data_IF_579801030901
#
_entry.id   IF_579801030901
#
_cell.length_a   1.000
_cell.length_b   1.000
_cell.length_c   1.000
_cell.angle_alpha   90.00
_cell.angle_beta   90.00
_cell.angle_gamma   90.00
#
_symmetry.space_group_name_H-M   'P 1'
#
loop_
_entity.id
_entity.type
_entity.pdbx_description
1 polymer ?
#
# COMPACT_ATOMS: atom_id res chain seq x y z
N UNK A 1 -19.76 -0.86 -22.92
CA UNK A 1 -18.55 -0.08 -23.02
C UNK A 1 -18.66 -0.26 -21.09
N UNK A 2 -17.44 -0.49 -20.45
CA UNK A 2 -16.89 -0.44 -19.27
C UNK A 2 -15.33 0.14 -19.47
N UNK A 3 -15.27 1.40 -18.97
CA UNK A 3 -13.80 2.65 -19.05
C UNK A 3 -13.14 2.09 -18.03
N UNK A 4 -12.10 1.50 -18.37
CA UNK A 4 -11.32 1.48 -16.86
C UNK A 4 -10.31 2.55 -17.08
N UNK A 5 -10.43 3.48 -15.92
CA UNK A 5 -9.59 4.62 -16.03
C UNK A 5 -8.08 4.08 -15.21
N UNK A 6 -7.25 4.42 -15.63
CA UNK A 6 -5.71 4.54 -15.12
C UNK A 6 -5.92 5.72 -13.73
N UNK A 7 -5.08 5.19 -12.65
CA UNK A 7 -4.39 6.03 -11.60
C UNK A 7 -3.45 5.23 -11.21
N UNK A 8 -2.56 6.14 -11.30
CA UNK A 8 -0.74 5.48 -11.25
C UNK A 8 -0.85 6.06 -9.84
N UNK A 9 0.41 4.97 -9.16
CA UNK A 9 0.91 4.74 -7.79
C UNK A 9 1.52 6.45 -7.38
N UNK A 10 1.60 6.49 -5.97
CA UNK A 10 2.23 7.28 -5.21
C UNK A 10 2.71 6.48 -3.85
N UNK A 11 4.57 6.20 -4.12
CA UNK A 11 5.00 5.46 -3.19
C UNK A 11 4.88 6.37 -1.94
N UNK A 12 4.97 5.45 -0.85
CA UNK A 12 4.92 5.92 0.60
C UNK A 12 6.16 4.95 1.09
N UNK A 13 7.37 5.55 1.30
CA UNK A 13 8.03 5.36 1.89
C UNK A 13 7.80 5.08 3.83
N UNK A 14 8.26 4.43 4.40
CA UNK A 14 8.29 4.00 5.95
C UNK A 14 9.42 5.49 6.77
N UNK A 15 8.49 6.04 7.44
CA UNK A 15 9.25 6.52 8.20
C UNK A 15 8.85 7.04 9.80
N UNK A 16 9.77 6.27 10.14
CA UNK A 16 9.61 6.19 12.02
C UNK A 16 9.18 7.55 12.57
N UNK A 17 8.60 7.43 13.75
CA UNK A 17 8.49 8.19 14.93
C UNK A 17 9.16 9.54 14.89
N UNK A 18 8.73 11.07 14.20
CA UNK A 18 9.80 11.97 14.62
C UNK A 18 8.75 12.30 15.94
N UNK A 19 9.79 12.53 16.96
CA UNK A 19 9.82 13.29 18.11
C UNK A 19 9.57 14.70 18.19
N UNK A 20 8.39 15.53 18.27
CA UNK A 20 8.25 16.70 18.66
C UNK A 20 8.71 17.17 20.12
N UNK A 21 10.05 17.75 20.15
CA UNK A 21 9.94 18.48 21.63
C UNK A 21 9.55 19.80 21.28
N UNK A 22 8.61 19.56 22.31
CA UNK A 22 7.75 21.08 22.82
C UNK A 22 9.04 22.07 23.86
N UNK A 23 9.22 22.79 23.11
CA UNK A 23 10.07 24.10 23.78
C UNK A 23 8.78 24.77 24.42
N UNK A 24 9.13 25.12 25.77
CA UNK A 24 8.06 25.84 26.93
C UNK A 24 9.14 27.36 26.28
N UNK A 25 8.31 28.45 26.05
CA UNK A 25 8.67 29.65 26.42
C UNK A 25 7.71 30.79 27.20
N UNK A 26 7.77 30.60 28.81
CA UNK A 26 7.59 31.72 29.53
C UNK A 26 7.77 33.38 29.24
N UNK A 27 6.98 33.87 28.89
CA UNK A 27 7.46 35.59 29.10
C UNK A 27 6.32 36.17 29.51
N UNK A 28 6.81 36.32 31.33
CA UNK A 28 5.86 37.14 32.33
C UNK A 28 7.08 38.45 31.64
N UNK A 29 5.77 39.63 31.48
CA UNK A 29 6.39 41.02 31.93
C UNK A 29 5.25 41.81 32.74
N UNK A 30 4.79 41.98 34.20
CA UNK A 30 4.05 42.72 34.45
C UNK A 30 4.60 44.09 34.36
N UNK A 31 3.78 44.77 33.88
CA UNK A 31 4.15 46.50 34.29
C UNK A 31 2.92 46.89 34.97
N UNK A 32 3.13 47.38 36.37
CA UNK A 32 1.89 48.02 37.00
C UNK A 32 1.92 49.72 36.53
N UNK A 33 0.91 50.40 36.17
CA UNK A 33 0.54 51.69 36.02
C UNK A 33 -0.79 52.30 36.70
N UNK A 34 -0.72 53.00 37.52
CA UNK A 34 -2.24 53.57 38.10
C UNK A 34 -2.81 54.61 37.29
N UNK A 35 -4.54 54.60 37.93
CA UNK A 35 -5.63 54.99 37.00
C UNK A 35 -5.89 55.71 36.37
N UNK A 36 -6.23 55.46 35.67
CA UNK A 36 -7.08 57.19 34.79
C UNK A 36 -8.93 56.51 34.37
N UNK A 37 -9.23 56.80 34.48
CA UNK A 37 -10.91 56.64 34.45
C UNK A 37 -11.28 56.24 32.71
N UNK A 38 -11.41 55.16 32.38
CA UNK A 38 -12.25 55.04 31.11
C UNK A 38 -13.22 53.99 31.34
N UNK A 39 -14.23 53.90 30.87
CA UNK A 39 -15.66 52.91 30.88
C UNK A 39 -15.33 52.05 29.84
N UNK A 40 -14.83 50.78 30.33
CA UNK A 40 -14.53 50.04 29.09
C UNK A 40 -15.44 49.05 29.80
N UNK A 41 -16.80 48.76 29.28
CA UNK A 41 -17.39 47.80 29.28
C UNK A 41 -16.90 46.27 28.40
N UNK A 42 -15.84 45.56 29.61
CA UNK A 42 -16.09 44.46 28.96
C UNK A 42 -17.17 43.38 28.79
N UNK A 43 -17.44 43.40 27.38
CA UNK A 43 -18.98 42.87 26.79
C UNK A 43 -18.02 41.23 26.41
N UNK A 44 -18.04 40.52 27.84
CA UNK A 44 -17.85 38.86 27.41
C UNK A 44 -18.82 39.03 26.30
N UNK A 45 -18.94 38.58 25.01
CA UNK A 45 -19.83 38.17 24.13
C UNK A 45 -20.28 36.82 24.78
N UNK A 46 -20.61 35.66 24.87
CA UNK A 46 -20.68 34.17 24.73
C UNK A 46 -20.73 34.79 23.29
N UNK A 47 -19.92 33.58 23.36
CA UNK A 47 -20.07 32.79 21.49
C UNK A 47 -21.48 31.99 21.95
N UNK A 48 -22.02 32.49 20.00
CA UNK A 48 -23.40 32.11 20.50
C UNK A 48 -23.46 30.77 20.18
N UNK A 49 -24.37 30.22 20.90
CA UNK A 49 -24.56 28.69 21.07
C UNK A 49 -25.09 27.77 19.71
N UNK A 50 -25.19 28.67 18.88
CA UNK A 50 -25.22 27.74 17.87
C UNK A 50 -23.82 27.69 17.07
N UNK A 51 -23.19 28.46 16.92
CA UNK A 51 -21.47 28.41 16.51
C UNK A 51 -20.88 26.79 17.22
N UNK A 52 -21.01 26.96 18.71
CA UNK A 52 -20.59 26.01 19.43
C UNK A 52 -21.42 24.36 18.58
N UNK A 53 -22.08 24.74 18.46
CA UNK A 53 -23.37 23.73 18.21
C UNK A 53 -22.80 23.01 16.74
N UNK A 54 -22.45 24.10 15.86
CA UNK A 54 -22.15 24.04 14.40
C UNK A 54 -20.65 23.15 14.34
N UNK A 55 -19.76 23.55 15.56
CA UNK A 55 -18.55 23.35 15.61
C UNK A 55 -18.04 21.85 15.67
N UNK A 56 -18.82 21.39 17.12
CA UNK A 56 -19.18 20.07 17.83
C UNK A 56 -19.62 19.02 16.56
N UNK A 57 -20.85 19.52 15.76
CA UNK A 57 -21.64 18.71 15.38
C UNK A 57 -20.21 18.41 14.14
N UNK A 58 -19.41 19.32 13.37
CA UNK A 58 -18.32 18.92 12.63
C UNK A 58 -17.33 18.47 12.75
N UNK A 59 -17.23 18.51 14.18
CA UNK A 59 -15.84 17.77 14.60
C UNK A 59 -16.55 16.26 15.03
N UNK A 60 -17.89 15.97 15.30
CA UNK A 60 -18.01 14.47 15.40
C UNK A 60 -18.21 13.79 14.14
N UNK A 61 -18.89 14.83 12.91
CA UNK A 61 -18.31 14.36 11.61
C UNK A 61 -17.46 13.75 10.81
N UNK A 62 -16.17 14.86 11.33
CA UNK A 62 -14.75 14.49 11.21
C UNK A 62 -14.29 13.26 11.62
N UNK A 63 -14.65 12.72 12.78
CA UNK A 63 -14.54 11.88 13.62
C UNK A 63 -14.29 10.65 13.62
N UNK A 64 -16.22 10.84 12.87
CA UNK A 64 -17.14 9.45 12.54
C UNK A 64 -16.32 8.88 11.06
N UNK A 65 -16.29 10.03 10.35
CA UNK A 65 -15.55 9.78 8.86
C UNK A 65 -14.29 8.95 8.96
N UNK A 66 -13.17 9.22 9.76
CA UNK A 66 -12.09 8.85 9.82
C UNK A 66 -11.67 7.41 10.75
N UNK A 67 -12.84 7.61 11.91
CA UNK A 67 -12.87 6.29 12.44
C UNK A 67 -13.81 5.22 11.50
N UNK A 68 -14.84 5.20 10.71
CA UNK A 68 -15.30 4.69 9.50
C UNK A 68 -14.06 4.11 8.38
N UNK A 69 -13.04 5.06 8.07
CA UNK A 69 -11.90 4.73 6.83
C UNK A 69 -10.69 3.79 7.88
N UNK A 70 -10.56 3.86 9.00
CA UNK A 70 -9.61 3.27 9.51
C UNK A 70 -10.32 1.81 9.65
N UNK A 71 -11.51 1.72 10.04
CA UNK A 71 -12.03 0.17 10.30
C UNK A 71 -12.57 -0.71 9.25
N UNK A 72 -12.74 0.37 8.08
CA UNK A 72 -12.85 0.01 6.56
C UNK A 72 -11.23 -0.51 6.00
N UNK A 73 -9.98 0.00 6.01
CA UNK A 73 -8.85 -0.42 5.82
C UNK A 73 -8.34 -1.29 7.18
N UNK A 74 -9.00 -1.79 8.04
CA UNK A 74 -8.58 -2.82 9.02
C UNK A 74 -9.62 -3.97 8.71
N UNK A 75 -10.39 -3.71 7.97
CA UNK A 75 -11.77 -5.42 7.23
C UNK A 75 -11.01 -5.21 6.24
N UNK A 76 -10.48 -4.33 5.32
CA UNK A 76 -9.43 -4.35 4.03
C UNK A 76 -8.84 -5.33 4.19
N UNK A 77 -7.49 -5.03 5.23
CA UNK A 77 -6.63 -6.00 5.78
C UNK A 77 -7.01 -7.66 6.25
N UNK A 78 -7.58 -7.46 7.08
CA UNK A 78 -8.13 -9.20 7.13
C UNK A 78 -8.55 -9.75 6.34
N UNK A 79 -9.41 -9.16 5.37
CA UNK A 79 -9.89 -9.75 4.27
C UNK A 79 -8.88 -10.09 3.42
N UNK A 80 -7.91 -9.15 3.17
CA UNK A 80 -6.47 -9.73 2.29
C UNK A 80 -5.69 -10.84 2.84
N UNK A 81 -5.64 -10.63 4.43
CA UNK A 81 -4.86 -11.76 5.24
C UNK A 81 -5.54 -12.84 5.30
N UNK A 82 -6.76 -13.03 4.98
CA UNK A 82 -7.50 -14.60 5.32
C UNK A 82 -7.65 -15.11 3.84
N UNK A 83 -7.83 -14.05 2.66
CA UNK A 83 -8.09 -13.82 1.38
C UNK A 83 -6.85 -14.23 0.82
N UNK A 84 -5.80 -14.05 1.48
CA UNK A 84 -4.59 -13.56 0.65
C UNK A 84 -3.95 -15.49 0.15
N UNK A 85 -3.33 -14.75 -1.31
CA UNK A 85 -2.76 -15.53 -1.86
C UNK A 85 -2.85 -16.85 -1.33
N UNK A 86 -3.32 -17.61 -2.10
CA UNK A 86 -4.14 -19.46 -2.20
C UNK A 86 -2.96 -19.85 -2.60
N UNK A 87 -2.09 -19.63 -3.23
CA UNK A 87 -0.80 -20.57 -3.93
C UNK A 87 0.06 -21.27 -2.74
N UNK A 88 -0.63 -22.38 -2.77
CA UNK A 88 0.04 -23.21 -1.51
C UNK A 88 1.27 -24.22 -2.11
N UNK A 89 1.28 -23.78 -3.42
CA UNK A 89 2.31 -24.32 -4.05
C UNK A 89 4.27 -23.88 -3.63
N UNK A 90 4.79 -25.25 -2.70
CA UNK A 90 6.13 -24.89 -2.28
C UNK A 90 7.33 -25.72 -3.20
N UNK A 91 8.10 -24.85 -4.04
CA UNK A 91 9.06 -25.72 -4.55
C UNK A 91 10.38 -25.58 -3.78
N UNK A 92 11.27 -26.56 -4.29
CA UNK A 92 12.95 -26.93 -3.45
C UNK A 92 13.81 -26.10 -4.16
N UNK A 93 14.59 -25.68 -3.73
CA UNK A 93 15.85 -25.25 -4.43
C UNK A 93 16.40 -26.20 -5.35
N UNK A 94 16.21 -25.66 -6.81
CA UNK A 94 16.79 -26.88 -7.56
C UNK A 94 16.04 -27.65 -8.93
N UNK A 95 14.70 -27.29 -8.15
CA UNK A 95 13.49 -27.80 -8.92
C UNK A 95 13.29 -27.16 -9.98
N UNK A 96 12.58 -27.71 -10.88
CA UNK A 96 11.92 -27.33 -12.35
C UNK A 96 11.08 -26.42 -11.97
N UNK A 97 10.69 -25.20 -12.55
CA UNK A 97 9.20 -24.50 -12.64
C UNK A 97 8.96 -23.55 -14.13
N UNK A 98 7.90 -23.56 -14.36
CA UNK A 98 7.65 -23.12 -15.31
C UNK A 98 6.34 -21.72 -14.61
N UNK A 99 7.14 -20.69 -15.60
CA UNK A 99 6.48 -19.32 -15.56
C UNK A 99 5.74 -18.56 -16.21
N UNK A 100 4.49 -18.09 -15.52
CA UNK A 100 3.19 -17.60 -16.36
C UNK A 100 3.71 -16.43 -17.47
N UNK A 101 3.11 -16.46 -18.30
CA UNK A 101 3.19 -15.47 -19.44
C UNK A 101 2.97 -13.80 -19.16
N UNK A 102 1.41 -13.59 -18.61
CA UNK A 102 0.17 -13.61 -18.28
C UNK A 102 0.96 -11.64 -18.00
N UNK A 103 1.66 -11.43 -16.89
CA UNK A 103 1.84 -10.13 -16.54
C UNK A 103 3.58 -10.10 -17.14
N UNK A 104 4.13 -10.62 -18.21
CA UNK A 104 5.57 -10.43 -18.45
C UNK A 104 5.51 -9.57 -19.12
N UNK A 105 6.92 -8.14 -19.55
CA UNK A 105 6.55 -7.47 -20.34
C UNK A 105 6.95 -8.30 -22.29
N UNK A 106 6.44 -7.66 -23.18
CA UNK A 106 6.34 -8.22 -24.53
C UNK A 106 7.70 -8.50 -25.00
N UNK A 107 8.44 -7.89 -24.96
CA UNK A 107 10.65 -8.33 -25.32
C UNK A 107 10.75 -9.94 -24.53
N UNK A 108 10.18 -9.90 -23.51
CA UNK A 108 10.64 -10.90 -22.51
C UNK A 108 10.41 -12.49 -23.22
N UNK A 109 9.04 -12.18 -23.88
CA UNK A 109 7.66 -13.31 -24.51
C UNK A 109 8.26 -13.22 -26.37
N UNK A 110 9.05 -12.11 -26.76
CA UNK A 110 8.69 -11.73 -28.17
C UNK A 110 9.42 -13.11 -29.31
N UNK A 111 10.73 -14.00 -28.37
CA UNK A 111 10.78 -15.06 -29.16
C UNK A 111 9.62 -16.10 -29.81
N UNK A 112 8.22 -15.64 -28.88
CA UNK A 112 6.88 -16.31 -29.42
C UNK A 112 6.26 -15.65 -30.45
N UNK A 113 6.55 -14.37 -31.03
CA UNK A 113 5.88 -13.83 -32.37
C UNK A 113 4.64 -13.69 -31.55
N UNK A 114 3.84 -13.69 -32.34
CA UNK A 114 2.29 -12.99 -31.98
C UNK A 114 1.47 -13.54 -30.59
N UNK A 115 0.76 -12.84 -29.94
CA UNK A 115 0.91 -13.02 -28.27
C UNK A 115 -0.45 -14.48 -28.26
N UNK A 116 -1.37 -14.14 -29.30
CA UNK A 116 -2.65 -14.98 -29.64
C UNK A 116 -2.03 -16.47 -29.53
N UNK A 117 -0.82 -16.40 -29.99
CA UNK A 117 -0.29 -18.00 -29.97
C UNK A 117 0.87 -18.46 -29.15
N UNK A 118 1.41 -17.19 -28.77
CA UNK A 118 2.59 -17.44 -27.66
C UNK A 118 1.67 -18.43 -26.25
N UNK A 119 2.78 -19.40 -25.99
CA UNK A 119 2.72 -20.47 -24.94
C UNK A 119 2.01 -18.94 -23.35
N UNK A 120 1.22 -20.05 -22.83
CA UNK A 120 0.95 -19.21 -21.46
C UNK A 120 1.97 -19.66 -20.01
N UNK A 121 3.22 -20.45 -20.08
CA UNK A 121 4.21 -21.16 -19.51
C UNK A 121 5.19 -20.81 -20.24
N UNK A 122 6.00 -20.10 -19.61
CA UNK A 122 7.52 -20.23 -20.49
C UNK A 122 8.25 -21.49 -19.93
N UNK A 123 8.97 -22.08 -20.18
CA UNK A 123 10.36 -23.22 -20.28
C UNK A 123 10.47 -23.44 -18.95
N UNK A 124 11.12 -24.67 -18.75
CA UNK A 124 11.52 -24.79 -17.47
C UNK A 124 12.82 -24.09 -16.51
N UNK A 125 12.49 -23.34 -15.69
CA UNK A 125 13.80 -22.55 -15.03
C UNK A 125 13.88 -23.15 -13.91
N UNK A 126 15.05 -22.89 -12.99
CA UNK A 126 15.98 -23.68 -12.22
C UNK A 126 15.64 -22.59 -10.94
N UNK A 127 14.70 -22.96 -9.67
CA UNK A 127 14.76 -22.41 -8.42
C UNK A 127 15.96 -22.23 -8.05
N UNK A 128 16.69 -21.19 -7.25
CA UNK A 128 17.81 -20.62 -7.08
C UNK A 128 17.61 -20.61 -5.52
N UNK A 129 16.34 -19.86 -5.27
CA UNK A 129 16.13 -19.70 -3.74
C UNK A 129 14.79 -19.30 -3.51
N UNK A 130 14.33 -19.74 -2.42
CA UNK A 130 13.12 -19.57 -1.52
C UNK A 130 13.16 -18.20 -0.74
N UNK A 131 12.11 -17.51 -1.19
CA UNK A 131 11.58 -16.03 -0.15
C UNK A 131 10.38 -16.40 0.68
N UNK A 132 9.65 -15.67 1.14
CA UNK A 132 8.43 -15.84 1.80
C UNK A 132 7.57 -16.31 1.06
N UNK A 133 7.12 -15.57 0.32
CA UNK A 133 6.07 -15.40 -0.94
C UNK A 133 6.24 -15.89 -2.53
N UNK A 134 8.16 -15.89 -2.71
CA UNK A 134 8.47 -15.82 -3.85
C UNK A 134 9.61 -16.39 -3.76
N UNK A 135 9.97 -16.77 -5.11
CA UNK A 135 10.97 -17.56 -5.50
C UNK A 135 12.59 -16.93 -6.17
N UNK A 136 13.44 -17.10 -6.18
CA UNK A 136 14.64 -16.03 -7.36
C UNK A 136 14.91 -17.22 -8.27
N UNK A 137 14.30 -17.40 -9.66
CA UNK A 137 14.96 -18.09 -10.77
C UNK A 137 16.00 -17.41 -10.93
N UNK A 138 16.41 -19.02 -12.10
CA UNK A 138 17.73 -18.81 -12.97
C UNK A 138 17.37 -18.22 -14.28
N UNK A 139 17.29 -16.74 -14.31
CA UNK A 139 16.89 -16.06 -15.48
C UNK A 139 17.84 -16.32 -16.70
N UNK A 140 17.46 -16.31 -18.03
CA UNK A 140 18.07 -16.10 -18.91
C UNK A 140 18.82 -14.59 -18.90
N UNK A 141 20.04 -14.26 -18.90
CA UNK A 141 20.33 -12.75 -19.64
C UNK A 141 19.81 -11.99 -20.60
N UNK A 142 19.22 -12.63 -21.29
CA UNK A 142 18.41 -12.39 -22.53
C UNK A 142 17.15 -12.21 -22.97
N UNK A 143 16.18 -12.54 -21.57
CA UNK A 143 15.36 -11.89 -21.05
C UNK A 143 14.53 -10.82 -20.26
N UNK A 144 15.81 -10.46 -20.14
CA UNK A 144 15.98 -8.69 -19.02
C UNK A 144 14.69 -8.66 -17.98
N UNK A 145 14.58 -10.07 -17.21
CA UNK A 145 13.65 -9.72 -16.34
C UNK A 145 14.25 -9.68 -14.94
N UNK A 146 13.43 -9.29 -14.30
CA UNK A 146 13.98 -9.74 -12.41
C UNK A 146 13.95 -10.88 -11.97
N UNK A 147 14.65 -11.80 -11.36
CA UNK A 147 15.17 -13.51 -11.26
C UNK A 147 13.88 -13.57 -10.20
N UNK A 148 13.43 -12.80 -9.56
CA UNK A 148 12.53 -13.05 -8.13
C UNK A 148 11.11 -12.42 -8.56
N UNK A 149 10.42 -14.22 -8.36
CA UNK A 149 8.84 -14.09 -8.92
C UNK A 149 7.77 -14.49 -7.77
N UNK A 150 6.82 -14.24 -8.07
CA UNK A 150 5.22 -14.30 -6.78
C UNK A 150 5.11 -15.65 -7.14
N UNK A 151 4.97 -16.43 -5.89
CA UNK A 151 4.57 -18.30 -5.86
C UNK A 151 3.38 -18.65 -7.03
N UNK A 152 2.15 -17.17 -6.72
CA UNK A 152 1.41 -18.39 -8.20
C UNK A 152 1.54 -17.72 -9.48
N UNK A 153 2.33 -17.29 -9.78
CA UNK A 153 2.85 -17.24 -11.46
C UNK A 153 3.82 -18.55 -11.81
N UNK A 154 4.04 -19.35 -11.14
CA UNK A 154 5.33 -20.82 -10.85
C UNK A 154 3.86 -21.59 -11.01
N UNK A 155 4.55 -22.63 -12.19
CA UNK A 155 3.75 -24.31 -11.85
C UNK A 155 4.62 -25.00 -12.07
N UNK A 156 4.24 -26.42 -10.77
CA UNK A 156 5.29 -27.59 -11.09
C UNK A 156 5.21 -27.79 -12.30
N UNK A 157 6.82 -28.02 -12.55
CA UNK A 157 7.11 -28.98 -13.89
C UNK A 157 6.68 -30.66 -13.28
N UNK A 158 5.44 -31.25 -14.58
CA UNK A 158 5.60 -32.45 -14.14
C UNK A 158 5.82 -32.81 -15.30
N UNK A 159 6.68 -33.81 -15.44
CA UNK A 159 7.29 -34.47 -16.86
C UNK A 159 6.01 -35.45 -16.57
N UNK A 160 4.95 -35.12 -17.11
CA UNK A 160 3.56 -36.56 -17.29
C UNK A 160 3.94 -36.13 -19.12
N UNK A 161 4.22 -36.52 -19.82
CA UNK A 161 4.01 -37.21 -20.95
C UNK A 161 3.50 -38.39 -21.05
N UNK A 162 2.33 -39.02 -20.66
CA UNK A 162 1.79 -40.18 -21.23
C UNK A 162 1.98 -39.87 -22.22
N UNK A 163 2.05 -40.95 -22.91
CA UNK A 163 3.15 -41.43 -25.01
C UNK A 163 1.43 -41.34 -25.17
#
# INVERSE_FOLDING_TARGET
DKNYGSVQGTDGAQAGPVTKKNKSVQGTASAQGGPAAGKNAVLHKPFSTQAMDFTQHRQAVIRFVQDAIAASVDRQKLNADNVGRGDTNEFKKGSLVLLATQNLPRHAVLDFGASKLAPRLIDTLTVLERHVNAYALDIPSGMRLHPTFYVGWLKPYTNTRAF
#
